data_IF_898636778281
#
_entry.id   IF_898636778281
#
_cell.length_a   1.000
_cell.length_b   1.000
_cell.length_c   1.000
_cell.angle_alpha   90.00
_cell.angle_beta   90.00
_cell.angle_gamma   90.00
#
_symmetry.space_group_name_H-M   'P 1'
#
loop_
_entity.id
_entity.type
_entity.pdbx_description
1 polymer ?
#
# COMPACT_ATOMS: atom_id res chain seq x y z
N UNK A 1 -0.69 16.34 4.10
CA UNK A 1 0.54 16.52 4.26
C UNK A 1 1.21 14.98 5.13
N UNK A 2 1.30 15.34 6.55
CA UNK A 2 1.48 14.21 7.50
C UNK A 2 1.28 12.94 7.23
N UNK A 3 -0.14 13.02 7.47
CA UNK A 3 -0.81 11.51 6.78
C UNK A 3 -0.42 10.95 5.60
N UNK A 4 -0.28 11.90 4.57
CA UNK A 4 0.12 10.93 3.87
C UNK A 4 1.77 10.93 3.50
N UNK A 5 2.42 11.53 3.83
CA UNK A 5 4.34 11.04 4.31
C UNK A 5 4.44 9.70 4.96
N UNK A 6 3.24 9.66 6.13
CA UNK A 6 2.82 8.33 7.15
C UNK A 6 3.11 7.64 5.72
N UNK A 7 1.90 7.54 5.07
CA UNK A 7 1.45 6.31 3.95
C UNK A 7 2.31 6.17 2.81
N UNK A 8 2.65 7.08 2.73
CA UNK A 8 3.94 6.84 1.03
C UNK A 8 5.82 6.50 2.29
N UNK A 9 5.54 6.41 3.07
CA UNK A 9 6.86 5.44 3.97
C UNK A 9 6.20 4.68 4.13
N UNK A 10 5.58 4.12 4.63
CA UNK A 10 4.61 2.77 5.26
C UNK A 10 4.76 1.95 3.99
N UNK A 11 4.41 2.70 2.82
CA UNK A 11 4.18 2.05 1.30
C UNK A 11 5.90 1.60 0.58
N UNK A 12 6.76 2.31 1.14
CA UNK A 12 8.43 2.00 0.62
C UNK A 12 8.28 2.96 -0.38
N UNK A 13 7.36 3.91 -0.60
CA UNK A 13 7.60 5.06 -1.96
C UNK A 13 8.58 6.19 -1.76
N UNK A 14 8.58 6.27 0.01
CA UNK A 14 9.97 7.57 0.30
C UNK A 14 11.07 6.63 1.08
N UNK A 15 12.03 7.19 0.56
CA UNK A 15 12.99 7.03 1.54
C UNK A 15 13.46 8.03 2.72
N UNK A 16 13.93 6.97 3.86
CA UNK A 16 13.88 7.92 5.01
C UNK A 16 14.64 9.09 4.72
N UNK A 17 15.08 9.43 4.76
CA UNK A 17 16.34 10.75 4.38
C UNK A 17 15.48 12.02 4.34
N UNK A 18 14.07 11.82 3.46
CA UNK A 18 13.70 13.24 3.08
C UNK A 18 12.63 13.57 3.95
N UNK A 19 12.42 13.48 5.15
CA UNK A 19 11.60 13.97 5.89
C UNK A 19 11.46 13.92 7.74
N UNK A 20 11.62 15.19 8.10
CA UNK A 20 11.41 15.28 9.42
C UNK A 20 10.00 14.63 10.41
N UNK A 21 9.72 13.20 9.94
CA UNK A 21 8.67 13.10 11.28
C UNK A 21 9.07 13.09 12.24
N UNK A 22 8.24 13.30 13.57
CA UNK A 22 8.22 13.85 14.63
C UNK A 22 9.21 12.67 15.59
N UNK A 23 10.59 12.58 15.83
CA UNK A 23 11.35 11.20 16.00
C UNK A 23 10.89 10.59 16.90
N UNK A 24 9.88 10.45 17.79
CA UNK A 24 9.31 9.54 18.57
C UNK A 24 8.41 8.42 17.73
N UNK A 25 8.12 8.35 16.61
CA UNK A 25 7.22 7.30 16.04
C UNK A 25 8.29 6.80 14.66
N UNK A 26 8.87 5.65 14.44
CA UNK A 26 9.69 5.00 13.58
C UNK A 26 8.35 4.41 12.71
N UNK A 27 8.33 4.80 11.10
CA UNK A 27 7.43 4.23 10.13
C UNK A 27 8.33 3.23 9.44
N UNK A 28 8.11 2.04 9.71
CA UNK A 28 8.76 0.60 8.80
C UNK A 28 8.04 0.81 7.34
N UNK A 29 8.46 0.81 6.75
CA UNK A 29 8.45 0.33 4.88
C UNK A 29 7.88 -1.61 5.38
N UNK A 30 6.26 -0.97 5.49
CA UNK A 30 5.56 -2.70 5.18
C UNK A 30 5.80 -3.15 3.98
N UNK A 31 6.34 -2.91 3.30
CA UNK A 31 6.45 -3.53 1.93
C UNK A 31 8.09 -4.42 1.63
N UNK A 32 8.59 -4.28 2.70
CA UNK A 32 10.33 -4.25 2.52
C UNK A 32 10.11 -6.16 2.38
N UNK A 33 11.37 -6.62 1.50
CA UNK A 33 11.52 -8.06 1.67
C UNK A 33 11.17 -8.79 2.87
N UNK A 34 10.12 -9.85 2.72
CA UNK A 34 9.81 -10.34 3.97
C UNK A 34 8.21 -10.52 4.77
N UNK A 35 8.41 -9.12 4.92
CA UNK A 35 7.02 -8.40 5.60
C UNK A 35 5.44 -9.35 5.03
N UNK A 36 4.59 -9.22 6.12
CA UNK A 36 3.05 -9.46 5.78
C UNK A 36 2.49 -8.69 4.24
N UNK A 37 2.77 -7.70 3.92
CA UNK A 37 2.22 -7.16 2.92
C UNK A 37 2.69 -7.30 1.50
N UNK A 38 4.76 -7.93 1.75
CA UNK A 38 5.63 -7.91 0.89
C UNK A 38 4.90 -9.12 0.27
N UNK A 39 4.67 -10.44 1.18
CA UNK A 39 4.01 -11.80 0.95
C UNK A 39 2.70 -11.67 0.01
N UNK A 40 1.99 -10.40 0.68
CA UNK A 40 0.17 -10.55 0.59
C UNK A 40 0.42 -10.00 -1.20
N UNK A 41 1.42 -9.04 -0.97
CA UNK A 41 1.82 -8.37 -2.65
C UNK A 41 1.83 -9.86 -3.82
N UNK A 42 3.19 -9.98 -3.14
CA UNK A 42 3.44 -11.34 -4.14
C UNK A 42 2.68 -12.56 -4.28
N UNK A 43 1.64 -12.64 -3.37
CA UNK A 43 0.69 -13.96 -3.94
C UNK A 43 -0.38 -13.25 -4.74
N UNK A 44 -0.74 -12.21 -4.61
CA UNK A 44 -1.70 -11.29 -5.41
C UNK A 44 -1.12 -10.84 -7.25
N UNK A 45 -0.06 -10.89 -7.26
CA UNK A 45 1.19 -10.61 -8.32
C UNK A 45 0.70 -11.76 -8.91
N UNK A 46 0.88 -13.36 -8.47
CA UNK A 46 1.29 -14.10 -8.74
C UNK A 46 -0.23 -14.81 -9.31
N UNK A 47 -1.51 -14.96 -8.33
CA UNK A 47 -2.89 -14.68 -9.03
C UNK A 47 -3.40 -14.04 -9.86
N UNK A 48 -2.61 -12.76 -10.09
CA UNK A 48 -3.08 -12.04 -11.71
C UNK A 48 -2.36 -12.64 -12.92
N UNK A 49 -1.09 -12.79 -12.69
CA UNK A 49 -0.47 -13.85 -13.37
C UNK A 49 -1.34 -15.11 -14.31
N UNK A 50 -1.58 -15.77 -12.91
CA UNK A 50 -1.64 -17.03 -13.45
C UNK A 50 -3.15 -16.99 -14.24
N UNK A 51 -4.08 -15.86 -13.62
CA UNK A 51 -5.43 -15.53 -14.51
C UNK A 51 -4.92 -15.30 -16.42
N UNK A 52 -4.25 -14.09 -16.08
CA UNK A 52 -4.10 -14.09 -17.12
C UNK A 52 -3.49 -14.83 -18.30
N UNK A 53 -2.63 -15.67 -17.89
CA UNK A 53 -2.05 -17.26 -18.91
C UNK A 53 -3.48 -17.95 -19.05
N UNK A 54 -4.30 -17.86 -18.09
CA UNK A 54 -5.59 -18.99 -18.40
C UNK A 54 -6.57 -18.39 -19.42
N UNK A 55 -6.74 -17.02 -19.34
CA UNK A 55 -7.59 -16.09 -20.08
C UNK A 55 -6.77 -15.84 -21.70
N UNK A 56 -5.24 -16.51 -21.98
CA UNK A 56 -4.23 -16.36 -23.18
C UNK A 56 -4.14 -14.89 -23.81
N UNK A 57 -4.20 -13.90 -22.44
CA UNK A 57 -4.16 -12.37 -22.31
C UNK A 57 -2.60 -12.21 -21.15
N UNK A 58 -1.65 -11.25 -21.84
CA UNK A 58 -1.10 -10.52 -20.55
C UNK A 58 -1.57 -9.45 -19.79
N UNK A 59 -2.65 -8.75 -19.94
CA UNK A 59 -3.21 -7.90 -19.07
C UNK A 59 -4.61 -8.06 -19.68
N UNK A 60 -5.79 -7.92 -18.32
CA UNK A 60 -7.13 -8.12 -18.18
C UNK A 60 -7.25 -6.60 -17.37
N UNK A 61 -8.30 -5.64 -18.56
CA UNK A 61 -8.36 -4.83 -17.52
C UNK A 61 -9.60 -4.34 -16.22
N UNK A 62 -10.49 -5.80 -16.40
CA UNK A 62 -10.96 -5.86 -15.16
C UNK A 62 -10.64 -6.03 -14.03
N UNK A 63 -9.54 -6.78 -14.00
CA UNK A 63 -8.41 -7.13 -13.08
C UNK A 63 -7.37 -5.87 -12.90
N UNK A 64 -6.70 -5.12 -13.44
CA UNK A 64 -6.29 -4.13 -13.52
C UNK A 64 -7.06 -2.70 -12.41
N UNK A 65 -8.52 -2.77 -12.84
CA UNK A 65 -9.76 -1.92 -12.45
C UNK A 65 -9.99 -2.04 -10.76
N UNK A 66 -10.15 -3.64 -10.68
CA UNK A 66 -10.02 -4.41 -9.49
C UNK A 66 -9.37 -3.99 -8.31
N UNK A 67 -7.81 -4.30 -8.62
CA UNK A 67 -6.52 -4.09 -7.87
C UNK A 67 -6.69 -2.44 -7.43
N UNK A 68 -6.23 -1.43 -8.09
CA UNK A 68 -6.31 0.13 -8.43
C UNK A 68 -8.05 0.54 -7.43
N UNK A 69 -8.97 0.07 -8.22
CA UNK A 69 -10.13 0.23 -6.95
C UNK A 69 -9.71 -0.25 -5.45
N UNK A 70 -9.45 -1.38 -5.01
CA UNK A 70 -8.90 -1.76 -3.87
C UNK A 70 -7.95 -0.73 -3.27
N UNK A 71 -6.91 -0.44 -4.09
CA UNK A 71 -6.02 0.27 -3.68
C UNK A 71 -6.61 1.59 -3.00
N UNK A 72 -7.27 2.04 -3.70
CA UNK A 72 -7.51 3.37 -3.81
C UNK A 72 -8.61 3.41 -2.40
N UNK A 73 -9.31 2.41 -2.46
CA UNK A 73 -10.38 1.88 -0.86
C UNK A 73 -9.61 1.84 0.17
N UNK A 74 -8.01 1.17 0.08
CA UNK A 74 -7.22 1.01 1.32
C UNK A 74 -7.15 2.56 1.47
N UNK A 75 -6.30 3.34 0.87
CA UNK A 75 -6.07 4.40 0.84
C UNK A 75 -6.88 5.22 1.66
N UNK A 76 -7.80 5.47 1.30
CA UNK A 76 -9.25 6.32 2.09
C UNK A 76 -9.27 6.08 3.19
N UNK A 77 -9.89 4.36 3.26
CA UNK A 77 -9.74 4.03 4.54
C UNK A 77 -8.70 4.40 5.84
N UNK A 78 -7.29 4.14 5.23
CA UNK A 78 -5.78 4.44 6.23
C UNK A 78 -5.55 5.96 6.50
N UNK A 79 -6.10 7.07 5.46
CA UNK A 79 -6.20 8.33 5.49
C UNK A 79 -7.33 8.68 6.74
N UNK A 80 -8.47 8.28 6.77
CA UNK A 80 -9.52 8.72 7.41
C UNK A 80 -9.34 8.18 9.25
N UNK A 81 -8.91 7.01 9.15
CA UNK A 81 -8.41 6.29 10.52
C UNK A 81 -7.12 7.31 10.93
N UNK A 82 -6.37 7.19 10.44
CA UNK A 82 -5.60 8.55 11.21
C UNK A 82 -5.95 9.68 11.64
N UNK A 83 -6.96 10.22 10.47
CA UNK A 83 -7.91 11.47 11.08
C UNK A 83 -8.69 11.18 12.32
N UNK A 84 -9.12 10.02 12.74
CA UNK A 84 -9.90 9.63 13.32
C UNK A 84 -9.42 9.76 14.60
N UNK A 85 -8.15 8.47 14.95
CA UNK A 85 -6.95 8.44 15.95
C UNK A 85 -6.67 9.84 16.21
N UNK A 86 -6.57 10.85 15.46
CA UNK A 86 -6.04 11.76 15.91
C UNK A 86 -7.30 12.83 16.71
N UNK A 87 -8.52 12.61 16.59
CA UNK A 87 -9.60 13.22 17.45
C UNK A 87 -9.61 12.71 18.57
N UNK A 88 -8.98 11.60 19.00
CA UNK A 88 -9.20 10.91 20.25
C UNK A 88 -8.31 11.34 21.54
N UNK A 89 -7.80 12.54 21.15
CA UNK A 89 -6.72 12.84 22.16
C UNK A 89 -7.24 14.06 22.14
#
# INVERSE_FOLDING_TARGET
>A
MQKELIYEQMNGFLEEDIFSIPKEITIENEFAEGTECSQMYERAYLAKQNLCRRLGQEEDNDIEILISSMENIARLLSLKMYEYGRREH
#
